data_IF_582967798895
#
_entry.id   IF_582967798895
#
_cell.length_a   1.000
_cell.length_b   1.000
_cell.length_c   1.000
_cell.angle_alpha   90.00
_cell.angle_beta   90.00
_cell.angle_gamma   90.00
#
_symmetry.space_group_name_H-M   'P 1'
#
loop_
_entity.id
_entity.type
_entity.pdbx_description
1 polymer ?
#
# COMPACT_ATOMS: atom_id res chain seq x y z
N UNK A 1 -13.28 1.26 -12.64
CA UNK A 1 -12.84 2.24 -11.86
C UNK A 1 -11.09 2.07 -11.86
N UNK A 2 -11.00 3.06 -12.91
CA UNK A 2 -9.92 4.06 -12.65
C UNK A 2 -9.60 4.81 -11.73
N UNK A 3 -7.90 5.66 -11.61
CA UNK A 3 -7.59 6.46 -10.89
C UNK A 3 -6.31 6.91 -10.99
N UNK A 4 -6.55 8.49 -11.14
CA UNK A 4 -5.85 9.22 -11.60
C UNK A 4 -4.83 9.89 -10.81
N UNK A 5 -3.97 9.56 -10.27
CA UNK A 5 -3.14 10.55 -9.01
C UNK A 5 -2.49 11.76 -9.92
N UNK A 6 -2.93 12.88 -9.70
CA UNK A 6 -1.51 14.10 -10.52
C UNK A 6 -0.77 14.40 -9.22
N UNK A 7 0.16 14.49 -9.86
CA UNK A 7 1.38 15.18 -9.45
C UNK A 7 0.89 17.05 -9.40
N UNK A 8 1.16 17.56 -8.13
CA UNK A 8 0.73 18.65 -8.19
C UNK A 8 1.85 19.74 -9.26
N UNK A 9 1.07 20.64 -10.06
CA UNK A 9 1.64 21.39 -10.39
C UNK A 9 0.83 22.76 -9.79
N UNK A 10 1.37 23.57 -8.83
CA UNK A 10 0.78 25.12 -8.38
C UNK A 10 -0.75 25.43 -7.81
N UNK A 11 -0.69 25.84 -6.52
CA UNK A 11 -1.55 26.89 -5.75
C UNK A 11 -1.79 26.35 -4.57
N UNK A 12 -0.79 27.15 -3.54
CA UNK A 12 -1.30 27.30 -1.81
C UNK A 12 -2.47 27.48 -1.32
N UNK A 13 -2.41 26.35 -0.42
CA UNK A 13 -3.20 26.66 0.61
C UNK A 13 -2.80 25.96 1.90
N UNK A 14 -2.02 26.57 2.86
CA UNK A 14 -1.80 26.28 4.48
C UNK A 14 -2.68 25.93 5.09
N UNK A 15 -2.71 24.39 5.77
CA UNK A 15 -3.03 23.97 6.64
C UNK A 15 -2.44 22.99 7.26
N UNK A 16 -1.95 23.39 8.50
CA UNK A 16 -0.55 22.53 8.79
C UNK A 16 -0.99 21.48 9.76
N UNK A 17 -0.67 19.71 9.28
CA UNK A 17 -0.16 18.92 10.59
C UNK A 17 -0.89 17.29 8.84
N UNK A 18 1.11 17.04 8.82
CA UNK A 18 0.99 16.08 8.33
C UNK A 18 0.21 14.94 7.19
N UNK A 19 -0.21 15.75 6.35
CA UNK A 19 -0.88 14.71 5.10
C UNK A 19 -0.22 15.72 4.00
N UNK A 20 0.52 15.06 2.93
CA UNK A 20 0.58 15.67 1.48
C UNK A 20 -0.84 15.78 1.07
N UNK A 21 -1.93 16.32 0.37
CA UNK A 21 -3.20 16.38 -0.02
C UNK A 21 -3.25 15.98 -1.03
N UNK A 22 -3.09 14.48 -1.22
CA UNK A 22 -3.19 13.92 -2.86
C UNK A 22 -4.15 14.08 -3.06
N UNK A 23 -4.37 15.43 -4.32
CA UNK A 23 -5.58 15.00 -5.30
C UNK A 23 -6.12 14.00 -6.20
N UNK A 24 -7.11 13.51 -5.45
CA UNK A 24 -7.41 12.46 -6.15
C UNK A 24 -8.96 12.70 -6.96
N UNK A 25 -8.75 12.09 -8.22
CA UNK A 25 -9.90 12.55 -9.66
C UNK A 25 -10.30 10.79 -9.47
N UNK A 26 -11.93 10.71 -9.41
CA UNK A 26 -12.85 9.27 -9.55
C UNK A 26 -13.02 9.24 -11.36
N UNK A 27 -12.61 8.39 -12.07
CA UNK A 27 -12.86 7.97 -12.95
C UNK A 27 -14.09 6.92 -12.94
N UNK A 28 -15.07 6.99 -13.81
CA UNK A 28 -16.56 6.28 -13.87
C UNK A 28 -16.30 5.35 -15.19
N UNK A 29 -15.25 5.12 -15.43
CA UNK A 29 -14.44 4.57 -16.53
C UNK A 29 -14.38 2.96 -16.11
N UNK A 30 -15.03 2.16 -17.06
CA UNK A 30 -14.51 0.56 -17.27
C UNK A 30 -13.31 0.12 -17.78
N UNK A 31 -12.04 0.26 -17.02
CA UNK A 31 -11.09 -0.39 -18.41
C UNK A 31 -10.84 -1.96 -17.82
N UNK A 32 -9.89 -2.13 -19.09
CA UNK A 32 -9.80 -3.93 -18.96
C UNK A 32 -7.96 -3.93 -18.67
N UNK A 33 -7.79 -3.45 -16.93
CA UNK A 33 -6.93 -3.22 -16.68
C UNK A 33 -6.79 -3.17 -14.78
N UNK A 34 -6.04 -3.74 -14.36
CA UNK A 34 -6.21 -3.80 -12.92
C UNK A 34 -5.74 -2.30 -12.19
N UNK A 35 -6.54 -2.14 -10.88
CA UNK A 35 -5.99 -1.53 -10.79
C UNK A 35 -4.56 -1.31 -9.61
N UNK A 36 -3.62 -0.51 -9.89
CA UNK A 36 -2.28 -0.59 -9.57
C UNK A 36 -2.16 -0.31 -7.38
N UNK A 37 -3.08 0.44 -7.41
CA UNK A 37 -3.05 0.13 -5.63
C UNK A 37 -4.95 0.43 -5.53
N UNK A 38 -5.28 -0.04 -4.29
CA UNK A 38 -6.49 0.30 -3.55
C UNK A 38 -6.59 1.88 -3.10
N UNK A 39 -7.37 2.79 -3.51
CA UNK A 39 -7.81 4.26 -2.77
C UNK A 39 -8.52 4.09 -1.96
N UNK A 40 -9.34 3.23 -1.22
CA UNK A 40 -10.19 2.80 -0.31
C UNK A 40 -10.27 3.43 1.01
N UNK A 41 -8.92 3.70 1.65
CA UNK A 41 -8.26 4.86 2.97
C UNK A 41 -8.43 6.27 2.60
N UNK A 42 -8.85 6.44 0.82
CA UNK A 42 -8.65 8.31 0.44
C UNK A 42 -9.80 7.77 0.59
N UNK A 43 -11.04 6.83 0.38
CA UNK A 43 -12.43 7.48 0.27
C UNK A 43 -12.90 7.57 1.71
N UNK A 44 -12.01 6.26 2.90
CA UNK A 44 -12.63 6.53 3.98
C UNK A 44 -12.26 7.69 4.61
N UNK A 45 -11.66 8.38 4.71
CA UNK A 45 -10.75 10.05 4.88
C UNK A 45 -11.83 11.01 4.09
N UNK A 46 -11.88 10.65 3.06
CA UNK A 46 -13.08 11.55 2.19
C UNK A 46 -15.03 11.58 2.88
N UNK A 47 -15.63 10.36 3.84
CA UNK A 47 -16.30 10.14 4.39
C UNK A 47 -16.13 10.41 5.71
N UNK A 48 -15.36 11.25 6.14
CA UNK A 48 -14.86 11.24 8.06
C UNK A 48 -14.62 10.41 8.62
N UNK A 49 -14.12 9.05 8.31
CA UNK A 49 -13.79 8.31 9.13
C UNK A 49 -12.64 8.59 9.82
N UNK A 50 -12.68 8.70 11.18
CA UNK A 50 -11.17 8.78 11.96
C UNK A 50 -10.14 8.59 11.66
N UNK A 51 -9.50 9.21 11.52
CA UNK A 51 -7.77 8.90 11.32
C UNK A 51 -6.91 7.72 12.10
N UNK A 52 -7.28 7.99 13.35
CA UNK A 52 -6.91 6.98 14.20
C UNK A 52 -6.87 5.00 13.66
N UNK A 53 -9.08 5.09 13.08
CA UNK A 53 -9.35 3.72 12.57
C UNK A 53 -8.42 3.89 10.81
N UNK A 54 -8.49 4.89 10.02
CA UNK A 54 -7.70 4.66 8.99
C UNK A 54 -6.35 4.25 9.41
N UNK A 55 -5.68 4.64 10.31
CA UNK A 55 -4.48 4.43 10.51
C UNK A 55 -4.11 2.93 10.85
N UNK A 56 -4.47 2.58 11.98
CA UNK A 56 -5.23 0.93 12.60
C UNK A 56 -4.62 -0.06 10.54
N UNK A 57 -6.12 0.66 10.21
CA UNK A 57 -6.49 -0.34 8.98
C UNK A 57 -5.44 -0.42 8.12
N UNK A 58 -4.21 1.34 7.57
CA UNK A 58 -3.19 0.44 6.98
C UNK A 58 -2.44 -0.17 7.17
N UNK A 59 -2.05 -0.43 8.68
CA UNK A 59 -0.94 -0.81 9.15
C UNK A 59 -1.04 -2.50 9.66
N UNK A 60 -2.36 -3.16 9.49
CA UNK A 60 -3.16 -4.18 9.16
C UNK A 60 -2.90 -4.76 8.06
N UNK A 61 -3.70 -3.73 7.07
CA UNK A 61 -3.08 -4.10 5.37
C UNK A 61 -2.06 -4.69 5.02
N UNK A 62 -1.07 -3.58 5.41
CA UNK A 62 0.59 -3.87 4.86
C UNK A 62 0.37 -4.67 5.66
N UNK A 63 0.50 -5.59 6.71
CA UNK A 63 0.86 -6.83 7.61
C UNK A 63 0.43 -8.10 6.94
N UNK A 64 -1.42 -8.10 6.25
CA UNK A 64 -1.87 -9.27 5.83
C UNK A 64 -1.38 -9.17 4.27
N UNK A 65 -0.79 -8.09 3.54
CA UNK A 65 0.07 -8.48 1.98
C UNK A 65 1.07 -8.83 2.42
N UNK A 66 1.95 -8.41 3.25
CA UNK A 66 3.34 -9.12 3.68
C UNK A 66 3.12 -11.03 3.92
N UNK A 67 2.09 -10.88 4.87
CA UNK A 67 1.76 -12.50 5.17
C UNK A 67 1.01 -13.29 3.80
N UNK A 68 0.17 -12.34 2.75
CA UNK A 68 0.11 -13.19 1.64
C UNK A 68 1.31 -13.06 0.62
N UNK A 69 2.21 -12.32 0.63
CA UNK A 69 3.40 -12.55 0.08
C UNK A 69 4.39 -13.45 0.54
N UNK A 70 3.95 -14.20 1.31
CA UNK A 70 4.81 -15.26 1.91
C UNK A 70 4.14 -16.58 1.60
N UNK A 71 2.80 -17.14 2.19
CA UNK A 71 1.74 -17.85 1.54
C UNK A 71 1.98 -17.98 -0.01
N UNK A 72 2.16 -17.17 -0.88
CA UNK A 72 2.38 -16.96 -2.31
C UNK A 72 3.69 -17.81 -3.10
N UNK A 73 5.16 -17.42 -2.16
CA UNK A 73 5.63 -17.91 -2.55
C UNK A 73 5.93 -19.10 -2.28
N UNK A 74 5.57 -19.61 -0.66
CA UNK A 74 4.71 -21.35 -0.47
C UNK A 74 4.34 -21.77 -1.26
N UNK A 75 3.16 -21.12 -1.80
CA UNK A 75 2.37 -22.29 -2.98
C UNK A 75 3.25 -22.47 -4.19
N UNK A 76 3.95 -21.09 -4.39
CA UNK A 76 4.46 -21.32 -5.51
C UNK A 76 5.95 -22.69 -5.33
N UNK A 77 6.24 -22.74 -4.33
CA UNK A 77 7.56 -23.77 -4.20
C UNK A 77 7.19 -24.71 -3.97
N UNK A 78 5.62 -25.44 -3.67
CA UNK A 78 4.97 -26.17 -3.41
C UNK A 78 4.26 -26.99 -4.28
N UNK A 79 3.79 -26.33 -5.24
CA UNK A 79 3.65 -26.45 -7.04
C UNK A 79 4.48 -26.91 -8.00
N UNK A 80 5.84 -27.02 -7.05
CA UNK A 80 7.08 -27.85 -7.86
C UNK A 80 7.28 -27.08 -9.35
N UNK A 81 6.66 -26.13 -9.90
CA UNK A 81 6.40 -25.41 -11.07
C UNK A 81 7.87 -24.02 -10.91
N UNK A 82 8.20 -23.88 -9.68
CA UNK A 82 9.62 -22.85 -9.36
C UNK A 82 10.67 -23.00 -9.87
N UNK A 83 11.08 -22.29 -11.32
CA UNK A 83 12.40 -21.67 -11.53
C UNK A 83 13.42 -20.89 -11.18
N UNK A 84 14.66 -21.06 -11.79
CA UNK A 84 15.47 -20.79 -10.59
C UNK A 84 15.64 -19.53 -10.79
N UNK A 85 15.41 -18.64 -11.79
CA UNK A 85 15.33 -16.98 -12.15
C UNK A 85 13.62 -16.33 -11.06
N UNK A 86 12.75 -17.39 -10.97
CA UNK A 86 11.51 -17.03 -10.24
C UNK A 86 12.05 -17.00 -8.73
N UNK A 87 12.67 -18.20 -8.27
CA UNK A 87 13.32 -18.09 -6.65
C UNK A 87 14.27 -17.31 -6.59
N UNK A 88 15.05 -16.28 -7.34
CA UNK A 88 15.67 -15.43 -7.04
C UNK A 88 15.18 -14.14 -6.91
N UNK A 89 14.23 -13.93 -8.00
CA UNK A 89 12.82 -12.87 -7.62
C UNK A 89 12.23 -12.66 -6.18
N UNK A 90 11.94 -14.36 -6.17
CA UNK A 90 11.14 -14.35 -4.82
C UNK A 90 12.13 -14.45 -3.86
N UNK A 91 13.57 -14.56 -3.63
CA UNK A 91 14.64 -13.94 -3.09
C UNK A 91 15.04 -12.55 -2.49
N UNK A 92 14.72 -11.82 -3.32
CA UNK A 92 14.78 -10.42 -3.39
C UNK A 92 13.47 -9.72 -2.77
N UNK A 93 11.82 -9.99 -3.29
CA UNK A 93 11.12 -9.68 -2.59
C UNK A 93 10.90 -9.95 -1.18
N UNK A 94 11.29 -11.14 -0.86
CA UNK A 94 11.21 -11.44 0.54
C UNK A 94 12.55 -10.85 1.64
N UNK A 95 13.80 -10.69 0.92
CA UNK A 95 14.63 -9.50 1.55
C UNK A 95 14.03 -8.30 1.34
N UNK A 96 13.31 -7.37 0.44
CA UNK A 96 12.85 -6.13 0.58
C UNK A 96 11.91 -6.45 1.89
N UNK A 97 10.84 -7.38 1.76
CA UNK A 97 10.19 -7.22 2.86
C UNK A 97 10.54 -6.94 4.26
N UNK A 98 11.55 -8.20 5.11
CA UNK A 98 12.33 -8.20 5.72
C UNK A 98 13.26 -6.91 6.58
N UNK A 99 13.41 -5.87 5.16
CA UNK A 99 14.09 -4.70 5.75
C UNK A 99 13.02 -3.29 6.22
N UNK A 100 12.00 -3.78 5.63
CA UNK A 100 11.00 -2.44 6.59
C UNK A 100 10.48 -2.67 7.55
N UNK A 101 10.76 -3.72 8.27
CA UNK A 101 10.67 -4.04 9.71
C UNK A 101 11.45 -3.34 10.80
N UNK A 102 12.65 -2.84 9.88
CA UNK A 102 13.21 -1.73 10.91
C UNK A 102 12.59 -0.28 10.79
N UNK A 103 12.15 -0.01 10.28
CA UNK A 103 11.62 1.57 10.06
C UNK A 103 10.47 1.95 10.69
N UNK A 104 9.19 0.71 11.08
CA UNK A 104 7.83 0.96 11.42
C UNK A 104 7.71 0.54 13.11
N UNK A 105 9.11 0.50 13.80
CA UNK A 105 9.06 0.45 15.52
C UNK A 105 9.22 1.68 16.18
N UNK A 106 9.72 3.10 15.59
CA UNK A 106 10.03 4.27 15.76
C UNK A 106 8.91 5.34 16.33
N UNK A 107 7.61 4.89 15.99
CA UNK A 107 6.61 5.61 15.59
C UNK A 107 5.91 5.27 16.94
N UNK A 108 6.37 4.41 17.77
CA UNK A 108 5.35 4.26 18.95
C UNK A 108 6.21 4.38 20.23
N UNK A 109 6.31 5.83 20.38
CA UNK A 109 6.64 6.11 21.88
C UNK A 109 6.35 7.76 21.84
N UNK A 110 5.18 8.28 21.94
CA UNK A 110 4.90 9.19 22.94
C UNK A 110 3.55 9.05 23.52
N UNK A 111 3.87 8.71 24.85
CA UNK A 111 2.88 8.53 25.49
C UNK A 111 2.93 10.23 26.54
#
# INVERSE_FOLDING_TARGET
MACLVGGDEDGQVKSEVGSSVQKITFLYNFVPSACPKSYGFNVAHLAQIPDEIINKGIVMAKEFEKSTLVFTCLRDVLSGKMTREQAQLWRMKLANLSREKMYGRSDQKCT
#
